data_IF_010807999576
#
_entry.id   IF_010807999576
#
_cell.length_a   1.000
_cell.length_b   1.000
_cell.length_c   1.000
_cell.angle_alpha   90.00
_cell.angle_beta   90.00
_cell.angle_gamma   90.00
#
_symmetry.space_group_name_H-M   'P 1'
#
loop_
_entity.id
_entity.type
_entity.pdbx_description
1 polymer ?
#
# COMPACT_ATOMS: atom_id res chain seq x y z
N UNK A 1 24.70 1.46 23.14
CA UNK A 1 25.23 0.22 22.13
C UNK A 1 24.70 -1.17 22.06
N UNK A 2 23.48 -1.76 21.31
CA UNK A 2 22.87 -2.76 22.10
C UNK A 2 23.73 -4.23 21.52
N UNK A 3 24.08 -5.00 22.44
CA UNK A 3 24.79 -6.62 21.82
C UNK A 3 24.07 -7.06 20.30
N UNK A 4 25.08 -7.97 19.70
CA UNK A 4 24.83 -8.19 18.84
C UNK A 4 23.73 -9.31 19.08
N UNK A 5 23.47 -9.74 19.71
CA UNK A 5 22.55 -11.09 20.20
C UNK A 5 21.22 -10.65 20.81
N UNK A 6 20.94 -8.94 21.19
CA UNK A 6 20.03 -8.22 21.40
C UNK A 6 19.46 -7.60 20.79
N UNK A 7 19.80 -7.17 19.87
CA UNK A 7 19.26 -6.50 18.22
C UNK A 7 17.86 -6.84 18.05
N UNK A 8 17.19 -6.10 17.74
CA UNK A 8 16.21 -6.88 16.68
C UNK A 8 16.06 -6.29 15.44
N UNK A 9 15.45 -6.37 14.37
CA UNK A 9 15.59 -5.91 13.09
C UNK A 9 13.38 -6.48 12.55
N UNK A 10 13.48 -4.60 12.11
CA UNK A 10 11.82 -4.76 10.91
C UNK A 10 12.52 -4.69 9.90
N UNK A 11 11.68 -6.10 9.28
CA UNK A 11 11.91 -6.59 7.43
C UNK A 11 10.39 -6.24 7.14
N UNK A 12 10.31 -4.58 6.49
CA UNK A 12 9.19 -3.79 5.85
C UNK A 12 9.33 -3.95 4.49
N UNK A 13 8.60 -5.10 3.93
CA UNK A 13 8.06 -5.15 2.21
C UNK A 13 7.30 -3.72 1.58
N UNK A 14 7.47 -3.06 1.23
CA UNK A 14 6.84 -1.44 0.70
C UNK A 14 6.49 -2.19 -0.79
N UNK A 15 5.03 -2.41 -0.82
CA UNK A 15 4.64 -2.91 -2.12
C UNK A 15 3.60 -2.23 -3.16
N UNK A 16 3.66 -1.92 -4.41
CA UNK A 16 2.73 -1.42 -4.42
C UNK A 16 1.92 -2.34 -6.26
N UNK A 17 0.59 -2.29 -6.09
CA UNK A 17 0.02 -2.60 -7.04
C UNK A 17 0.50 -2.65 -8.74
N UNK A 18 0.21 -3.05 -9.30
CA UNK A 18 0.64 -3.06 -10.87
C UNK A 18 0.16 -1.65 -11.43
N UNK A 19 -1.27 -1.35 -11.01
CA UNK A 19 -2.28 -0.03 -11.71
C UNK A 19 -1.15 0.76 -10.91
N UNK A 20 -0.43 0.91 -10.20
CA UNK A 20 -0.08 1.80 -9.13
C UNK A 20 1.63 2.06 -9.74
N UNK A 21 1.70 2.19 -11.34
CA UNK A 21 3.45 2.26 -11.56
C UNK A 21 3.53 3.51 -11.20
N UNK A 22 2.67 4.36 -11.44
CA UNK A 22 3.42 6.23 -11.18
C UNK A 22 3.66 5.95 -9.86
N UNK A 23 3.15 5.52 -8.95
CA UNK A 23 3.95 5.48 -7.40
C UNK A 23 5.12 5.31 -6.93
N UNK A 24 5.69 4.29 -8.22
CA UNK A 24 7.08 4.29 -8.52
C UNK A 24 7.70 5.13 -7.98
N UNK A 25 8.01 6.31 -8.73
CA UNK A 25 8.47 7.80 -8.81
C UNK A 25 8.47 7.85 -7.68
N UNK A 26 7.54 8.18 -6.55
CA UNK A 26 7.55 9.18 -5.36
C UNK A 26 8.59 7.49 -4.20
N UNK A 27 9.25 8.36 -3.52
CA UNK A 27 10.13 7.41 -2.89
C UNK A 27 9.07 7.54 -1.38
N UNK A 28 8.86 6.48 -1.29
CA UNK A 28 7.74 6.10 0.44
C UNK A 28 8.55 6.88 1.61
N UNK A 29 8.00 7.59 2.99
CA UNK A 29 8.40 7.88 3.75
C UNK A 29 8.04 7.00 4.74
N UNK A 30 9.22 5.82 5.46
CA UNK A 30 9.04 5.46 6.94
C UNK A 30 9.06 6.05 7.83
N UNK A 31 8.25 6.11 9.00
CA UNK A 31 8.27 6.47 10.12
C UNK A 31 8.49 5.99 11.87
N UNK A 32 9.45 5.75 12.07
CA UNK A 32 9.43 5.09 13.20
C UNK A 32 9.67 5.67 14.90
N UNK A 33 8.68 5.54 15.83
CA UNK A 33 8.57 6.44 16.34
C UNK A 33 8.83 8.27 16.25
N UNK A 34 8.27 8.57 15.47
CA UNK A 34 8.49 10.07 14.62
C UNK A 34 9.33 10.81 14.77
N UNK A 35 10.42 9.13 13.98
CA UNK A 35 11.49 10.11 13.00
C UNK A 35 11.34 9.21 11.55
N UNK A 36 11.13 10.43 10.86
CA UNK A 36 11.24 10.18 9.55
C UNK A 36 12.11 9.94 8.64
N UNK A 37 12.34 8.39 7.81
CA UNK A 37 13.24 8.65 6.64
C UNK A 37 12.80 8.00 5.83
N UNK A 38 13.57 7.84 4.67
CA UNK A 38 13.74 7.69 3.51
C UNK A 38 13.32 5.85 3.22
N UNK A 39 12.36 5.37 2.82
CA UNK A 39 12.24 3.91 2.17
C UNK A 39 12.28 3.49 1.11
N UNK A 40 12.31 2.86 0.51
CA UNK A 40 12.57 2.33 -0.62
C UNK A 40 11.35 0.95 -1.12
N UNK A 41 10.99 0.98 -2.32
CA UNK A 41 9.65 -0.31 -2.62
C UNK A 41 10.78 -1.34 -3.08
N UNK A 42 10.02 -2.51 -2.22
CA UNK A 42 10.57 -3.45 -1.69
C UNK A 42 10.79 -3.93 -0.49
N UNK A 43 11.68 -4.87 -0.33
CA UNK A 43 12.55 -4.71 1.16
C UNK A 43 13.24 -4.35 1.63
N UNK A 44 12.97 -3.41 3.38
CA UNK A 44 13.60 -2.65 3.94
C UNK A 44 13.84 -3.39 5.04
N UNK A 45 15.53 -3.07 5.13
CA UNK A 45 15.55 -4.01 6.57
C UNK A 45 16.28 -3.04 7.85
N UNK A 46 15.33 -2.75 8.89
CA UNK A 46 15.79 -1.49 9.56
C UNK A 46 16.30 -2.01 10.80
N UNK A 47 17.36 -1.91 11.23
CA UNK A 47 17.82 -2.76 12.52
C UNK A 47 16.92 -1.62 13.72
N UNK A 48 16.37 -1.88 14.92
CA UNK A 48 15.65 -1.29 16.28
C UNK A 48 16.10 -1.96 17.35
N UNK A 49 15.94 -1.43 18.67
CA UNK A 49 16.14 -1.66 19.77
C UNK A 49 15.04 -2.86 19.78
N UNK A 50 15.21 -4.04 20.93
CA UNK A 50 14.22 -4.47 21.44
C UNK A 50 12.82 -3.70 22.45
N UNK A 51 11.46 -3.93 21.62
CA UNK A 51 10.74 -3.04 22.13
C UNK A 51 9.13 -2.62 21.85
N UNK A 52 8.84 -1.66 22.49
CA UNK A 52 7.46 -1.38 21.82
C UNK A 52 7.99 -0.72 20.46
N UNK A 53 7.68 -0.29 19.26
CA UNK A 53 8.11 1.12 17.91
C UNK A 53 6.68 1.11 17.27
N UNK A 54 6.21 2.67 17.55
CA UNK A 54 5.13 2.53 16.29
C UNK A 54 6.07 3.24 14.98
N UNK A 55 5.05 2.34 14.03
CA UNK A 55 5.53 2.42 12.74
C UNK A 55 4.43 3.10 11.72
N UNK A 56 4.90 4.18 10.97
CA UNK A 56 3.82 4.73 10.39
C UNK A 56 4.89 4.69 8.27
N UNK A 57 3.76 4.25 7.31
CA UNK A 57 4.44 4.52 6.44
C UNK A 57 3.17 5.71 5.43
N UNK A 58 3.90 6.49 4.34
CA UNK A 58 2.90 7.13 3.61
C UNK A 58 4.02 7.59 2.20
N UNK A 59 3.47 7.74 1.51
CA UNK A 59 3.63 8.05 0.16
C UNK A 59 3.66 10.04 -0.01
N UNK A 60 4.89 10.57 0.17
CA UNK A 60 4.60 12.00 0.30
C UNK A 60 4.21 12.26 -1.24
N UNK A 61 3.07 13.58 -0.93
CA UNK A 61 2.58 14.30 -2.57
C UNK A 61 2.25 15.30 -2.94
N UNK A 62 1.62 16.25 -3.68
CA UNK A 62 1.43 17.54 -3.60
C UNK A 62 -0.37 17.52 -3.02
N UNK A 63 -0.91 16.45 -3.68
CA UNK A 63 -2.28 16.51 -3.27
C UNK A 63 -3.37 15.57 -3.53
N UNK A 64 -3.18 14.97 -2.29
CA UNK A 64 -3.14 14.99 -1.22
C UNK A 64 -1.56 14.90 -0.67
N UNK A 65 -1.44 15.46 0.55
CA UNK A 65 -0.19 15.50 1.00
C UNK A 65 0.89 14.32 1.33
N UNK A 66 -0.53 13.64 1.51
CA UNK A 66 -0.17 11.95 1.79
C UNK A 66 -0.80 10.86 0.78
N UNK A 67 -0.18 9.92 0.39
CA UNK A 67 -0.71 9.14 -0.53
C UNK A 67 -0.70 7.80 0.56
N UNK A 68 -2.03 6.70 0.70
CA UNK A 68 -1.86 5.56 1.11
C UNK A 68 -1.21 6.10 2.86
N UNK A 69 -1.60 6.66 3.98
CA UNK A 69 -1.04 6.62 5.13
C UNK A 69 -1.48 5.06 5.97
N UNK A 70 -0.52 5.02 6.99
CA UNK A 70 -0.96 3.27 7.79
C UNK A 70 -0.03 3.56 8.89
N UNK A 71 -0.42 2.80 10.32
CA UNK A 71 0.40 3.09 11.54
C UNK A 71 0.14 1.70 11.66
N UNK A 72 1.34 1.25 12.26
CA UNK A 72 1.18 -0.40 13.48
C UNK A 72 1.94 0.18 14.26
N UNK A 73 1.40 -0.89 15.49
CA UNK A 73 2.39 -0.88 16.34
C UNK A 73 2.94 -1.79 16.31
N UNK A 74 4.20 -1.87 16.81
CA UNK A 74 4.88 -3.15 16.43
C UNK A 74 5.93 -4.02 17.71
N UNK A 75 5.74 -4.90 17.93
CA UNK A 75 6.60 -5.09 19.81
C UNK A 75 8.08 -6.60 19.24
N UNK A 76 9.44 -5.58 19.63
CA UNK A 76 10.70 -6.19 18.77
C UNK A 76 11.21 -7.14 20.06
N UNK A 77 11.29 -8.22 19.59
CA UNK A 77 11.97 -9.47 21.30
C UNK A 77 13.64 -9.09 20.96
N UNK A 78 14.47 -9.30 22.03
CA UNK A 78 15.78 -9.44 21.44
C UNK A 78 15.75 -10.75 20.10
N UNK A 79 16.57 -10.35 19.57
CA UNK A 79 16.72 -10.94 18.33
C UNK A 79 16.07 -11.70 17.50
N UNK A 80 15.15 -10.73 17.12
CA UNK A 80 14.03 -11.24 16.75
C UNK A 80 14.13 -10.34 14.98
N UNK A 81 13.57 -10.77 13.90
CA UNK A 81 13.69 -10.17 12.70
C UNK A 81 11.82 -10.07 12.32
N UNK A 82 11.28 -9.08 12.81
CA UNK A 82 9.72 -8.77 12.49
C UNK A 82 9.49 -8.52 10.90
N UNK A 83 8.93 -9.58 10.11
CA UNK A 83 8.11 -9.08 8.79
C UNK A 83 7.26 -8.49 8.83
N UNK A 84 7.00 -7.72 8.41
CA UNK A 84 5.59 -6.40 8.07
C UNK A 84 6.05 -5.90 6.53
N UNK A 85 4.14 -6.54 6.17
CA UNK A 85 4.09 -5.77 4.70
C UNK A 85 2.90 -4.57 4.56
N UNK A 86 3.63 -3.62 3.81
CA UNK A 86 2.67 -2.36 3.48
C UNK A 86 2.28 -2.61 2.03
N UNK A 87 0.73 -2.11 1.54
CA UNK A 87 0.71 -1.86 0.25
C UNK A 87 0.13 -0.85 0.36
N UNK A 88 0.24 0.27 -0.89
CA UNK A 88 0.07 1.24 -1.17
C UNK A 88 -1.11 1.29 -1.84
N UNK A 89 -2.25 2.30 -1.71
CA UNK A 89 -3.35 2.19 -2.24
C UNK A 89 -3.73 2.24 -3.44
N UNK A 90 -4.25 2.02 -4.08
CA UNK A 90 -4.97 1.59 -5.30
C UNK A 90 -5.59 3.05 -5.86
N UNK A 91 -6.17 3.90 -5.05
CA UNK A 91 -6.53 5.04 -5.15
C UNK A 91 -5.76 6.29 -3.97
N UNK A 92 -5.51 6.81 -4.69
CA UNK A 92 -4.54 8.25 -3.93
C UNK A 92 -5.36 8.77 -2.85
N UNK A 93 -6.65 9.03 -2.16
CA UNK A 93 -7.09 9.01 -1.20
C UNK A 93 -7.62 7.70 -0.20
N UNK A 94 -7.11 6.68 -0.58
CA UNK A 94 -7.26 5.77 0.31
C UNK A 94 -6.09 5.40 1.23
N UNK A 95 -6.40 4.89 2.00
CA UNK A 95 -5.21 4.21 3.22
C UNK A 95 -4.77 3.30 2.53
N UNK A 96 -3.01 3.00 3.24
CA UNK A 96 -2.52 1.59 2.59
C UNK A 96 -3.00 0.71 3.63
N UNK A 97 -2.39 -0.26 3.49
CA UNK A 97 -2.76 -1.58 4.53
C UNK A 97 -0.82 -1.94 5.37
N UNK A 98 -0.96 -1.94 6.51
CA UNK A 98 -0.07 -1.84 7.23
C UNK A 98 0.02 -3.12 8.05
N UNK A 99 0.73 -4.25 7.82
CA UNK A 99 0.66 -5.42 8.90
C UNK A 99 1.33 -6.68 8.60
N UNK A 100 0.90 -7.90 9.13
CA UNK A 100 1.81 -8.77 8.73
C UNK A 100 1.20 -9.44 7.55
N UNK A 101 2.19 -9.97 6.60
CA UNK A 101 2.03 -10.79 5.53
C UNK A 101 1.01 -11.64 5.14
N UNK A 102 0.01 -11.84 3.87
CA UNK A 102 -0.03 -10.85 3.21
C UNK A 102 -0.93 -9.73 3.53
N UNK A 103 -1.21 -8.86 3.45
CA UNK A 103 -2.05 -7.71 2.90
C UNK A 103 -2.83 -7.72 1.85
N UNK A 104 -3.82 -7.10 2.34
CA UNK A 104 -5.13 -6.87 1.03
C UNK A 104 -4.48 -5.12 0.50
N UNK A 105 -4.66 -5.43 -0.78
CA UNK A 105 -4.61 -4.29 -1.96
C UNK A 105 -6.01 -3.20 -0.98
N UNK A 106 -5.42 -1.46 -0.46
CA UNK A 106 -6.49 -0.94 -0.03
C UNK A 106 -7.43 -0.22 -1.21
N UNK A 107 -8.24 -0.07 -1.29
CA UNK A 107 -8.65 0.51 -2.39
C UNK A 107 -9.32 -0.89 -3.63
N UNK A 108 -9.19 -1.77 -3.42
CA UNK A 108 -9.35 -2.77 -4.73
C UNK A 108 -10.86 -2.35 -4.78
N UNK A 109 -12.04 -2.68 -3.93
CA UNK A 109 -13.44 -2.70 -4.14
C UNK A 109 -13.99 -1.25 -4.82
N UNK A 110 -13.00 -0.18 -4.57
CA UNK A 110 -13.34 0.97 -5.07
C UNK A 110 -12.88 0.97 -6.63
N UNK A 111 -11.67 0.17 -6.47
CA UNK A 111 -10.87 0.52 -7.96
C UNK A 111 -11.62 -0.12 -9.28
N UNK A 112 -12.56 -1.39 -8.47
CA UNK A 112 -12.68 -2.38 -9.53
C UNK A 112 -14.42 -2.00 -9.80
N UNK A 113 -14.87 -1.16 -8.98
CA UNK A 113 -16.43 -0.46 -9.27
C UNK A 113 -16.25 0.75 -10.21
N UNK A 114 -14.68 1.35 -9.92
CA UNK A 114 -14.77 2.46 -11.01
C UNK A 114 -14.47 1.78 -12.44
N UNK A 115 -13.97 0.82 -12.53
CA UNK A 115 -13.93 -0.15 -13.70
C UNK A 115 -15.21 -0.52 -14.48
N UNK A 116 -15.63 -1.57 -13.15
CA UNK A 116 -16.78 -2.32 -13.81
C UNK A 116 -18.11 -1.23 -14.06
N UNK A 117 -18.48 -0.19 -13.50
CA UNK A 117 -19.49 0.77 -13.26
C UNK A 117 -19.71 1.02 -15.39
N UNK A 118 -18.41 1.41 -15.50
CA UNK A 118 -18.52 2.00 -17.40
C UNK A 118 -18.64 1.08 -18.04
N UNK A 119 -17.70 0.14 -17.64
CA UNK A 119 -18.02 -1.00 -18.20
C UNK A 119 -18.93 -1.48 -18.81
N UNK A 120 -19.89 -1.81 -17.72
CA UNK A 120 -21.57 -2.44 -17.58
C UNK A 120 -22.06 -1.26 -18.72
N UNK A 121 -22.57 -0.37 -18.73
CA UNK A 121 -23.21 1.20 -19.48
C UNK A 121 -22.42 0.95 -21.09
N UNK A 122 -20.92 0.60 -21.25
CA UNK A 122 -20.76 0.42 -22.89
C UNK A 122 -21.60 -0.73 -23.19
N UNK A 123 -21.04 -2.08 -22.68
CA UNK A 123 -21.68 -3.58 -22.88
C UNK A 123 -22.98 -3.07 -23.29
N UNK A 124 -24.20 -2.51 -22.42
CA UNK A 124 -25.62 -2.29 -22.31
C UNK A 124 -25.88 -1.61 -23.56
N UNK A 125 -25.11 -0.27 -23.82
CA UNK A 125 -25.44 0.67 -25.03
C UNK A 125 -25.05 -0.05 -26.31
N UNK A 126 -24.23 -0.98 -26.37
CA UNK A 126 -24.01 -1.68 -27.56
C UNK A 126 -24.63 -2.66 -27.88
N UNK A 127 -25.54 -3.32 -26.76
CA UNK A 127 -27.06 -4.20 -26.91
C UNK A 127 -27.64 -3.63 -27.26
N UNK A 128 -28.09 -2.62 -26.59
CA UNK A 128 -29.04 -1.98 -27.41
C UNK A 128 -29.31 -1.38 -28.88
N UNK A 129 -27.78 -0.80 -29.49
CA UNK A 129 -27.66 -0.73 -30.35
C UNK A 129 -27.94 -2.07 -31.25
N UNK A 130 -27.19 -3.09 -30.80
CA UNK A 130 -27.17 -4.05 -31.73
C UNK A 130 -28.80 -4.84 -31.94
N UNK A 131 -29.69 -4.55 -30.83
CA UNK A 131 -31.09 -4.95 -30.82
C UNK A 131 -31.81 -4.01 -31.73
N UNK A 132 -31.23 -2.71 -32.21
CA UNK A 132 -32.05 -1.50 -33.29
C UNK A 132 -31.40 -2.13 -34.47
N UNK A 133 -30.51 -2.73 -34.81
CA UNK A 133 -30.01 -2.69 -35.95
C UNK A 133 -30.57 -4.38 -36.29
N UNK A 134 -30.95 -5.32 -35.44
CA UNK A 134 -31.52 -6.22 -35.65
C UNK A 134 -33.40 -6.47 -36.12
N UNK A 135 -33.55 -5.03 -35.59
CA UNK A 135 -35.31 -4.98 -35.72
C UNK A 135 -35.06 -4.24 -37.07
N UNK A 136 -34.24 -3.49 -37.93
CA UNK A 136 -34.68 -3.50 -39.02
C UNK A 136 -33.99 -4.50 -40.74
N UNK A 137 -33.39 -5.10 -39.70
CA UNK A 137 -33.40 -6.84 -40.58
C UNK A 137 -35.16 -7.64 -40.75
#
# INVERSE_FOLDING_TARGET
>A
MYPPHSGAQLVLDVKRHFFGFMLGMITPIIVIDGRPMQGRWGVNVIPLPPGRHHLHVHLPYLMPQRIGPADLTIWLQPGMSLPVEYRAPMLAFSNGALGPAPQRWPGMGCFVAILAIPAFFVLLLALLVLNEMLSFL
#
